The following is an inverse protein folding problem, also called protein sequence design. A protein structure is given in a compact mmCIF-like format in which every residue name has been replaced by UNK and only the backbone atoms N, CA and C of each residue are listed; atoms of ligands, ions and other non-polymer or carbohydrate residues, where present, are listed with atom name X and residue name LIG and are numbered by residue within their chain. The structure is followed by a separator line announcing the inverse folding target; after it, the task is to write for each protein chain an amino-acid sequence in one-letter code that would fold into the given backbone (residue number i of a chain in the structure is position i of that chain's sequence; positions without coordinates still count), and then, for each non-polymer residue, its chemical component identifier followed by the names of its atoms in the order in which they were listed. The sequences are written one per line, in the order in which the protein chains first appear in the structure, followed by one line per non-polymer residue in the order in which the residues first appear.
data_IF_532304153545
#
_entry.id   IF_532304153545
#
_cell.length_a   1.000
_cell.length_b   1.000
_cell.length_c   1.000
_cell.angle_alpha   90.00
_cell.angle_beta   90.00
_cell.angle_gamma   90.00
#
_symmetry.space_group_name_H-M   'P 1'
#
loop_
_entity.id
_entity.type
_entity.pdbx_description
1 polymer ?
#
# COMPACT_ATOMS: atom_id res chain seq x y z
N UNK A 1 18.30 1.79 -12.84
CA UNK A 1 17.17 2.44 -11.70
C UNK A 1 16.67 1.05 -10.59
N UNK A 2 17.10 1.32 -9.53
CA UNK A 2 17.02 0.04 -8.83
C UNK A 2 15.66 -0.20 -8.33
N UNK A 3 14.79 -1.44 -9.13
CA UNK A 3 13.47 -1.37 -8.92
C UNK A 3 13.47 -1.80 -7.40
N UNK A 4 13.08 -0.99 -6.74
CA UNK A 4 12.42 -1.68 -5.19
C UNK A 4 11.31 -2.46 -5.33
N UNK A 5 11.34 -3.22 -4.73
CA UNK A 5 10.23 -4.00 -4.73
C UNK A 5 9.11 -3.68 -4.45
N UNK A 6 8.07 -3.29 -5.15
CA UNK A 6 6.93 -2.64 -4.36
C UNK A 6 6.22 -3.70 -3.68
N UNK A 7 5.90 -3.36 -2.52
CA UNK A 7 5.05 -4.58 -1.77
C UNK A 7 3.53 -4.42 -1.54
N UNK A 8 2.93 -5.02 -1.96
CA UNK A 8 1.06 -4.47 -1.39
C UNK A 8 0.82 -4.01 -0.33
N UNK A 9 1.30 -4.34 0.63
CA UNK A 9 1.06 -4.02 2.10
C UNK A 9 2.40 -4.14 3.26
N UNK A 10 2.34 -3.44 4.05
CA UNK A 10 3.80 -3.45 5.22
C UNK A 10 2.52 -3.21 6.31
N UNK A 11 2.68 -3.80 7.80
CA UNK A 11 2.44 -3.18 9.00
C UNK A 11 3.76 -2.82 9.59
N UNK A 12 3.59 -1.96 10.46
CA UNK A 12 4.76 -1.40 11.24
C UNK A 12 4.39 -0.91 12.67
N UNK A 13 5.13 -1.57 13.39
CA UNK A 13 4.43 -1.19 15.01
C UNK A 13 4.72 -0.09 15.50
N UNK A 14 4.08 0.88 16.23
CA UNK A 14 4.82 2.10 16.87
C UNK A 14 4.40 2.24 18.20
N UNK A 15 4.91 3.25 19.15
CA UNK A 15 4.59 3.22 20.98
C UNK A 15 3.44 3.23 21.05
N UNK A 16 1.93 3.70 20.69
CA UNK A 16 0.66 3.93 20.72
C UNK A 16 -0.16 3.46 19.01
N UNK A 17 0.47 2.34 18.89
CA UNK A 17 -0.82 1.78 17.82
C UNK A 17 0.09 1.22 16.82
N UNK A 18 -0.56 1.47 15.56
CA UNK A 18 0.44 0.55 14.15
C UNK A 18 0.33 1.98 12.93
N UNK A 19 0.89 1.89 11.93
CA UNK A 19 0.88 2.39 10.58
C UNK A 19 0.93 0.95 9.69
N UNK A 20 -0.14 1.34 8.75
CA UNK A 20 0.03 0.60 7.57
C UNK A 20 0.18 0.71 6.74
N UNK A 21 1.26 0.73 5.81
CA UNK A 21 1.24 1.15 4.21
C UNK A 21 0.79 0.21 2.82
N UNK A 22 0.08 0.78 2.21
CA UNK A 22 -0.04 -0.18 0.90
C UNK A 22 0.29 0.73 -0.12
N UNK A 23 0.75 -0.17 -1.35
CA UNK A 23 0.80 1.02 -2.75
C UNK A 23 0.21 1.35 -3.53
N UNK A 24 -0.90 2.19 -4.37
CA UNK A 24 -1.20 2.21 -5.50
C UNK A 24 -0.44 3.27 -6.59
N UNK A 25 -1.43 3.08 -7.38
CA UNK A 25 -0.98 3.88 -8.66
C UNK A 25 -1.90 5.19 -8.96
N UNK A 26 -3.12 5.58 -8.27
CA UNK A 26 -4.03 6.74 -7.82
C UNK A 26 -3.69 7.48 -6.59
N UNK A 27 -3.95 8.22 -7.12
CA UNK A 27 -3.56 9.22 -4.96
C UNK A 27 -4.96 8.98 -4.49
N UNK A 28 -5.00 8.46 -3.56
CA UNK A 28 -6.02 8.97 -2.17
C UNK A 28 -6.59 10.12 -1.70
N UNK A 29 -7.19 10.80 -2.14
CA UNK A 29 -7.75 11.95 -1.12
C UNK A 29 -8.36 11.38 -0.08
N UNK A 30 -8.03 11.10 1.28
CA UNK A 30 -8.98 10.59 2.56
C UNK A 30 -8.18 11.13 3.45
N UNK A 31 -8.83 11.77 4.35
CA UNK A 31 -8.20 12.03 5.89
C UNK A 31 -7.63 11.16 6.60
N UNK A 32 -7.80 9.99 6.54
CA UNK A 32 -6.97 8.45 6.98
C UNK A 32 -5.66 8.22 6.85
N UNK A 33 -5.54 9.06 5.36
CA UNK A 33 -3.96 9.22 4.78
C UNK A 33 -3.00 10.15 5.23
N UNK A 34 -2.43 9.63 6.78
CA UNK A 34 -1.59 10.46 7.79
C UNK A 34 -0.17 11.31 6.38
N UNK A 35 0.05 10.15 5.18
CA UNK A 35 1.49 10.56 4.89
C UNK A 35 0.83 9.51 3.58
N UNK A 36 1.97 10.79 2.31
CA UNK A 36 2.08 9.92 0.97
C UNK A 36 3.53 9.76 0.70
N UNK A 37 3.97 8.86 -0.01
CA UNK A 37 5.38 8.69 0.18
C UNK A 37 5.50 8.49 -1.67
N UNK A 38 6.57 9.00 -2.46
CA UNK A 38 6.76 8.66 -3.59
C UNK A 38 7.64 7.26 -4.00
N UNK A 39 6.92 6.18 -4.62
CA UNK A 39 8.00 5.15 -4.44
C UNK A 39 8.12 4.37 -5.75
N UNK A 40 8.39 5.15 -6.79
CA UNK A 40 8.57 5.17 -7.95
C UNK A 40 7.87 5.71 -8.92
N UNK A 41 8.33 5.52 -10.50
CA UNK A 41 7.66 6.20 -11.35
C UNK A 41 5.87 5.06 -11.87
N UNK A 42 5.10 6.39 -11.03
CA UNK A 42 3.40 5.77 -10.96
C UNK A 42 2.74 4.98 -9.95
N UNK A 43 3.60 5.09 -8.96
CA UNK A 43 3.88 4.32 -7.67
C UNK A 43 3.76 5.46 -6.38
N UNK A 44 2.55 5.10 -5.53
CA UNK A 44 2.39 6.21 -4.52
C UNK A 44 1.85 5.26 -3.27
N UNK A 45 2.93 5.19 -1.88
CA UNK A 45 2.77 4.80 -0.77
C UNK A 45 1.77 5.77 0.22
N UNK A 46 0.57 4.94 0.73
CA UNK A 46 -0.26 5.49 1.46
C UNK A 46 -0.53 5.23 2.56
N UNK A 47 0.14 6.00 3.91
CA UNK A 47 0.27 5.50 5.66
C UNK A 47 -0.69 6.23 6.05
N UNK A 48 -1.50 4.62 6.64
CA UNK A 48 -2.67 5.28 7.64
C UNK A 48 -2.21 4.92 8.94
N UNK A 49 -2.57 5.43 9.91
CA UNK A 49 -2.47 5.20 11.25
C UNK A 49 -3.82 4.45 11.90
N UNK A 50 -3.48 3.26 12.72
CA UNK A 50 -4.25 2.61 13.18
C UNK A 50 -3.76 2.49 14.63
N UNK A 51 -5.03 3.05 14.98
CA UNK A 51 -5.06 3.50 16.63
C UNK A 51 -6.13 2.69 17.95
N UNK A 52 -7.23 1.88 16.51
CA UNK A 52 -8.30 1.14 17.51
C UNK A 52 -8.83 0.21 16.43
N UNK A 53 -9.61 -0.74 16.85
CA UNK A 53 -10.01 -1.77 15.98
C UNK A 53 -11.24 -1.34 14.93
N UNK A 54 -11.76 -0.25 15.19
CA UNK A 54 -12.59 0.53 14.29
C UNK A 54 -11.91 1.16 12.74
N UNK A 55 -10.43 1.43 13.11
CA UNK A 55 -10.03 1.59 11.99
C UNK A 55 -9.32 0.75 11.54
N UNK A 56 -9.44 -0.51 11.49
CA UNK A 56 -9.80 -1.99 10.61
C UNK A 56 -11.22 -2.07 9.98
N UNK A 57 -11.69 -1.32 8.91
CA UNK A 57 -13.24 -1.37 8.22
C UNK A 57 -12.74 -1.52 6.75
N UNK A 58 -13.86 -1.61 6.38
CA UNK A 58 -14.48 -2.06 4.57
C UNK A 58 -13.38 -1.05 3.45
N UNK A 59 -13.32 0.35 4.66
CA UNK A 59 -12.26 1.15 3.29
C UNK A 59 -11.13 1.20 3.57
N UNK A 60 -10.52 0.83 4.55
CA UNK A 60 -9.01 0.03 4.51
C UNK A 60 -8.91 -1.23 3.78
N UNK A 61 -9.98 -2.31 3.97
CA UNK A 61 -9.54 -3.46 3.37
C UNK A 61 -9.79 -3.03 2.25
N UNK A 62 -10.81 -2.29 0.98
CA UNK A 62 -10.56 -2.39 -0.16
C UNK A 62 -9.86 -2.13 -0.20
N UNK A 63 -9.13 -1.04 -0.02
CA UNK A 63 -7.54 -0.31 -0.83
C UNK A 63 -6.69 -1.50 -0.51
N UNK A 64 -6.02 -2.34 0.27
CA UNK A 64 -5.25 -3.12 0.70
C UNK A 64 -5.80 -4.70 -0.51
N UNK A 65 -6.84 -4.55 -0.96
CA UNK A 65 -7.20 -5.70 -2.04
C UNK A 65 -6.71 -4.89 -3.35
N UNK A 66 -6.89 -3.59 -3.40
CA UNK A 66 -6.33 -3.13 -4.82
C UNK A 66 -5.25 -2.73 -4.75
N UNK A 67 -4.32 -2.47 -3.72
CA UNK A 67 -2.68 -2.83 -3.74
C UNK A 67 -2.45 -3.98 -3.89
N UNK A 68 -3.05 -5.40 -3.91
CA UNK A 68 -2.65 -6.74 -3.65
C UNK A 68 -3.02 -7.07 -5.21
N UNK A 69 -4.03 -6.48 -5.67
CA UNK A 69 -4.63 -7.06 -7.35
C UNK A 69 -3.76 -6.68 -8.15
N UNK A 70 -3.05 -4.86 -7.83
CA UNK A 70 -1.84 -3.98 -8.64
C UNK A 70 -0.64 -5.04 -8.69
N UNK A 71 -0.11 -4.80 -7.52
CA UNK A 71 1.16 -5.78 -7.37
C UNK A 71 1.31 -7.65 -7.36
N UNK A 72 0.47 -8.19 -7.12
CA UNK A 72 0.25 -9.64 -7.46
C UNK A 72 0.30 -9.38 -8.98
N UNK A 73 -0.99 -8.66 -9.82
CA UNK A 73 -0.17 -8.55 -11.21
C UNK A 73 0.92 -8.50 -11.73
N UNK A 74 2.09 -7.90 -10.96
CA UNK A 74 3.19 -7.47 -11.23
C UNK A 74 4.13 -9.07 -11.62
N UNK A 75 4.03 -9.81 -10.61
CA UNK A 75 4.45 -11.16 -10.28
C UNK A 75 4.08 -12.11 -11.47
N UNK A 76 2.91 -11.70 -12.10
CA UNK A 76 1.86 -12.97 -12.67
C UNK A 76 2.83 -12.91 -14.21
N UNK A 77 3.72 -11.38 -14.74
CA UNK A 77 4.43 -11.18 -15.96
C UNK A 77 5.41 -11.37 -16.30
N UNK A 78 6.62 -12.05 -15.16
CA UNK A 78 7.30 -11.94 -15.20
C UNK A 78 7.77 -13.57 -15.74
N UNK A 79 7.15 -13.91 -16.33
CA UNK A 79 7.30 -15.68 -16.79
C UNK A 79 8.17 -14.58 -18.38
N UNK A 80 9.64 -14.81 -18.48
CA UNK A 80 10.24 -14.67 -19.94
C UNK A 80 9.21 -15.01 -20.64
N UNK A 81 9.72 -14.89 -22.13
CA UNK A 81 9.85 -15.44 -23.54
C UNK A 81 10.74 -15.48 -23.34
N UNK A 82 11.16 -16.81 -24.20
CA UNK A 82 12.43 -17.52 -24.38
C UNK A 82 13.40 -16.82 -25.41
#
# INVERSE_FOLDING_TARGET
MCVARVRFAGLYPRKSGFVVSFALRRRLDSPRIWKVEDYGPGWQAHLVRIMTVADLDDELARWLHESHDAVGLQQAWTTAPG
#
